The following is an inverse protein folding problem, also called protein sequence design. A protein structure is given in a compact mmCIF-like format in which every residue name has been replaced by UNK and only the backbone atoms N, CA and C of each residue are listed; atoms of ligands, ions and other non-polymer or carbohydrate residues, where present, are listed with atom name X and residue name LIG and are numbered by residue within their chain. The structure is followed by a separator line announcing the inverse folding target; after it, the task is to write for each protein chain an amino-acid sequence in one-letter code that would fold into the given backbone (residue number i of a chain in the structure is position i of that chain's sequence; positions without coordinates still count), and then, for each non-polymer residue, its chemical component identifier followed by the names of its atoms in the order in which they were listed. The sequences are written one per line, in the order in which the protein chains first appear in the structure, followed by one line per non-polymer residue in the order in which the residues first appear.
data_IF_443480998819
#
_entry.id   IF_443480998819
#
_cell.length_a   1.000
_cell.length_b   1.000
_cell.length_c   1.000
_cell.angle_alpha   90.00
_cell.angle_beta   90.00
_cell.angle_gamma   90.00
#
_symmetry.space_group_name_H-M   'P 1'
#
loop_
_entity.id
_entity.type
_entity.pdbx_description
1 polymer ?
#
# COMPACT_ATOMS: atom_id res chain seq x y z
N UNK A 1 5.44 -8.50 1.97
CA UNK A 1 4.68 -8.63 2.99
C UNK A 1 3.89 -7.32 3.77
N UNK A 2 3.42 -7.53 4.52
CA UNK A 2 2.67 -6.49 5.13
C UNK A 2 2.05 -6.57 6.58
N UNK A 3 1.92 -6.20 7.52
CA UNK A 3 1.41 -6.59 8.96
C UNK A 3 -0.05 -6.03 9.37
N UNK A 4 -0.88 -7.04 10.01
CA UNK A 4 -2.34 -6.25 10.30
C UNK A 4 -2.58 -6.70 11.73
N UNK A 5 -3.78 -5.85 12.71
CA UNK A 5 -3.90 -6.60 13.39
C UNK A 5 -5.70 -5.81 14.07
N UNK A 6 -5.40 -5.45 15.34
CA UNK A 6 -7.08 -5.01 15.95
C UNK A 6 -7.01 -3.74 16.36
N UNK A 7 -6.13 -2.74 15.61
CA UNK A 7 -5.96 -1.33 15.98
C UNK A 7 -6.44 -0.44 14.84
N UNK A 8 -6.49 0.88 15.19
CA UNK A 8 -6.90 1.82 13.85
C UNK A 8 -5.34 1.97 13.35
N UNK A 9 -4.22 1.73 13.96
CA UNK A 9 -2.81 2.42 13.54
C UNK A 9 -2.14 0.66 13.01
N UNK A 10 -2.85 -0.15 12.86
CA UNK A 10 -2.66 -1.34 12.73
C UNK A 10 -3.82 -2.31 12.06
N UNK A 11 -4.41 -1.81 11.67
CA UNK A 11 -5.89 -2.39 11.12
C UNK A 11 -5.85 -3.76 10.37
N UNK A 12 -6.62 -4.36 10.61
CA UNK A 12 -7.08 -5.79 10.15
C UNK A 12 -7.40 -5.82 7.96
N UNK A 13 -6.57 -6.30 8.13
CA UNK A 13 -6.73 -7.26 6.48
C UNK A 13 -8.38 -7.73 6.04
N UNK A 14 -8.63 -8.69 7.26
CA UNK A 14 -9.73 -9.41 7.36
C UNK A 14 -11.02 -8.53 7.49
N UNK A 15 -10.82 -7.63 7.95
CA UNK A 15 -12.05 -6.62 8.68
C UNK A 15 -12.08 -5.63 7.70
N UNK A 16 -11.07 -5.53 6.91
CA UNK A 16 -11.01 -4.54 5.97
C UNK A 16 -11.80 -4.97 4.45
N UNK A 17 -12.01 -6.79 4.25
CA UNK A 17 -12.11 -7.28 3.18
C UNK A 17 -11.43 -7.33 2.08
N UNK A 18 -10.29 -7.63 2.86
CA UNK A 18 -9.16 -7.66 1.87
C UNK A 18 -8.94 -9.15 0.94
N UNK A 19 -9.00 -9.75 0.27
CA UNK A 19 -8.90 -10.89 -0.44
C UNK A 19 -7.77 -11.75 -1.35
N UNK A 20 -7.49 -12.42 -1.72
CA UNK A 20 -6.15 -12.88 -2.95
C UNK A 20 -6.62 -12.19 -3.88
N UNK A 21 -6.11 -11.77 -4.64
CA UNK A 21 -5.73 -11.21 -5.89
C UNK A 21 -6.34 -9.69 -5.97
N UNK A 22 -6.67 -8.90 -4.73
CA UNK A 22 -6.77 -7.65 -4.63
C UNK A 22 -5.33 -7.38 -4.81
N UNK A 23 -5.08 -5.82 -4.98
CA UNK A 23 -3.59 -4.52 -4.90
C UNK A 23 -3.92 -4.34 -3.75
N UNK A 24 -2.85 -3.94 -3.33
CA UNK A 24 -2.34 -3.34 -2.18
C UNK A 24 -1.68 -2.28 -2.53
N UNK A 25 -1.95 -0.97 -2.55
CA UNK A 25 -1.21 0.36 -2.47
C UNK A 25 -0.77 0.85 -1.46
N UNK A 26 0.20 0.75 -0.63
CA UNK A 26 0.65 1.60 0.72
C UNK A 26 0.60 2.73 0.13
N UNK A 27 0.18 3.55 0.86
CA UNK A 27 0.41 5.00 0.72
C UNK A 27 0.84 6.01 1.90
N UNK A 28 1.41 6.85 1.83
CA UNK A 28 2.11 7.89 3.04
C UNK A 28 1.55 9.88 2.40
N UNK A 29 0.75 9.81 3.66
CA UNK A 29 0.66 11.32 3.49
C UNK A 29 2.28 12.15 3.92
N UNK A 30 2.67 12.87 3.24
CA UNK A 30 3.41 13.73 3.64
C UNK A 30 3.53 15.05 2.87
N UNK A 31 3.70 16.43 3.86
CA UNK A 31 4.07 17.69 3.54
C UNK A 31 2.77 17.78 2.51
N UNK A 32 1.68 17.58 3.23
CA UNK A 32 0.82 17.73 2.23
C UNK A 32 0.16 17.30 0.55
N UNK A 33 0.70 15.97 0.34
CA UNK A 33 0.67 15.22 -0.66
C UNK A 33 0.71 13.87 -0.24
N UNK A 34 0.27 12.77 -0.93
CA UNK A 34 -0.52 11.74 -0.76
C UNK A 34 1.22 10.86 -1.95
N UNK A 35 1.74 9.94 -1.16
CA UNK A 35 3.00 9.63 -1.90
C UNK A 35 2.33 7.79 -2.27
N UNK A 36 2.42 7.49 -3.30
CA UNK A 36 2.67 6.16 -3.55
C UNK A 36 3.58 5.01 -3.12
N UNK A 37 3.75 4.50 -2.12
CA UNK A 37 5.21 3.42 -1.77
C UNK A 37 5.47 2.08 -2.65
N UNK A 38 4.09 1.99 -3.48
CA UNK A 38 4.44 0.74 -4.08
C UNK A 38 3.24 0.05 -4.17
N UNK A 39 3.02 -1.24 -4.79
CA UNK A 39 2.11 -2.36 -5.31
C UNK A 39 2.33 -3.83 -4.71
N UNK A 40 1.27 -3.99 -4.16
CA UNK A 40 1.90 -6.10 -4.25
C UNK A 40 0.52 -6.44 -4.31
N UNK A 41 0.51 -7.86 -4.95
CA UNK A 41 -0.85 -8.61 -5.27
C UNK A 41 -1.23 -9.23 -3.99
N UNK A 42 -2.22 -9.61 -3.48
CA UNK A 42 -2.44 -10.24 -2.35
C UNK A 42 -2.46 -11.79 -2.74
N UNK A 43 -1.69 -12.74 -2.02
CA UNK A 43 -1.73 -14.53 -2.56
C UNK A 43 -2.40 -14.68 -1.13
N UNK A 44 -2.66 -14.28 -0.05
CA UNK A 44 -2.84 -15.01 0.90
C UNK A 44 -2.89 -13.79 2.33
N UNK A 45 -3.40 -13.83 3.11
CA UNK A 45 -3.38 -13.62 4.62
C UNK A 45 -3.37 -14.64 5.85
N UNK A 46 -2.41 -14.90 6.72
CA UNK A 46 -1.83 -15.81 7.62
C UNK A 46 -1.91 -15.17 8.88
N UNK A 47 -2.55 -16.06 10.03
CA UNK A 47 -2.68 -15.75 11.49
C UNK A 47 -1.21 -15.56 11.69
N UNK A 48 -0.98 -14.42 12.45
CA UNK A 48 0.69 -14.38 12.71
C UNK A 48 1.36 -15.26 13.32
N UNK A 49 0.93 -16.04 13.84
CA UNK A 49 1.27 -17.67 14.68
C UNK A 49 1.59 -18.27 14.00
N UNK A 50 1.17 -18.65 12.82
CA UNK A 50 0.50 -19.41 12.37
C UNK A 50 2.27 -19.28 10.76
N UNK A 51 1.94 -18.07 10.56
CA UNK A 51 3.16 -17.84 9.41
C UNK A 51 4.09 -17.96 9.76
N UNK A 52 4.96 -18.94 10.86
CA UNK A 52 6.00 -19.19 10.80
C UNK A 52 6.35 -20.70 10.21
N UNK A 53 4.94 -21.47 10.41
CA UNK A 53 5.05 -22.60 9.60
C UNK A 53 4.56 -22.46 8.09
N UNK A 54 3.88 -21.85 7.49
CA UNK A 54 3.46 -22.08 6.50
C UNK A 54 4.23 -21.03 5.16
N UNK A 55 5.26 -20.28 5.55
CA UNK A 55 6.14 -19.64 4.76
C UNK A 55 7.54 -20.16 4.39
N UNK A 56 7.68 -20.10 3.31
CA UNK A 56 9.07 -20.64 2.74
C UNK A 56 10.34 -19.77 3.21
N UNK A 57 11.41 -20.11 3.27
CA UNK A 57 13.14 -20.39 4.51
C UNK A 57 13.00 -18.78 4.32
N UNK A 58 13.08 -17.94 3.09
CA UNK A 58 13.33 -17.08 2.98
C UNK A 58 12.18 -15.41 3.29
N UNK A 59 10.63 -15.91 3.34
CA UNK A 59 10.50 -15.12 3.98
C UNK A 59 9.84 -15.33 5.60
N UNK A 60 10.55 -16.10 6.11
CA UNK A 60 10.45 -16.56 7.64
C UNK A 60 11.78 -15.79 7.95
N UNK A 61 12.81 -15.72 7.55
CA UNK A 61 13.83 -14.73 8.01
C UNK A 61 13.56 -13.38 7.74
N UNK A 62 12.69 -12.79 6.62
CA UNK A 62 12.22 -11.72 6.84
C UNK A 62 11.22 -10.89 8.26
N UNK A 63 10.05 -12.36 8.57
CA UNK A 63 9.17 -12.11 9.59
C UNK A 63 10.07 -12.35 10.60
N UNK A 64 11.39 -13.14 11.03
CA UNK A 64 12.34 -12.90 12.09
C UNK A 64 13.03 -11.62 12.15
N UNK A 65 13.32 -10.90 11.12
CA UNK A 65 13.84 -9.47 11.35
C UNK A 65 12.84 -8.50 11.67
N UNK A 66 11.56 -8.99 11.31
CA UNK A 66 10.61 -7.62 11.81
C UNK A 66 9.87 -8.15 13.41
N UNK A 67 10.82 -8.69 14.54
CA UNK A 67 10.28 -9.46 15.16
C UNK A 67 10.66 -7.71 16.51
N UNK A 68 11.60 -7.22 16.33
CA UNK A 68 11.51 -5.58 16.92
C UNK A 68 10.09 -4.83 16.94
N UNK A 69 9.53 -4.85 15.59
CA UNK A 69 7.92 -4.34 15.27
C UNK A 69 7.04 -4.65 16.65
N UNK A 70 6.93 -5.80 16.94
CA UNK A 70 5.99 -6.74 17.36
C UNK A 70 5.73 -6.21 19.04
N UNK A 71 5.29 -5.26 19.63
CA UNK A 71 4.51 -4.55 20.46
C UNK A 71 3.00 -5.09 20.72
N UNK A 72 3.14 -6.13 20.97
CA UNK A 72 1.87 -6.79 21.10
C UNK A 72 0.85 -7.21 20.30
N UNK A 73 0.35 -6.73 19.11
CA UNK A 73 -0.51 -6.33 18.29
C UNK A 73 -1.35 -6.89 16.97
N UNK A 74 0.36 -6.99 16.55
CA UNK A 74 0.28 -7.73 15.27
C UNK A 74 -0.62 -9.20 15.13
N UNK A 75 -1.49 -9.20 14.44
CA UNK A 75 -2.16 -10.55 14.54
C UNK A 75 -2.43 -11.53 12.98
N UNK A 76 -2.09 -10.63 11.69
CA UNK A 76 -2.24 -11.14 10.64
C UNK A 76 -0.86 -10.55 9.81
N UNK A 77 -0.72 -11.68 8.75
CA UNK A 77 0.29 -11.50 8.23
C UNK A 77 0.19 -11.39 6.62
N UNK A 78 0.28 -10.46 5.77
CA UNK A 78 -0.42 -10.43 4.38
C UNK A 78 0.78 -10.59 3.65
N UNK A 79 0.63 -11.53 2.59
CA UNK A 79 2.04 -12.27 1.74
C UNK A 79 0.86 -11.84 0.50
N UNK A 80 2.18 -11.90 -0.29
CA UNK A 80 2.25 -12.04 -1.87
C UNK A 80 3.47 -12.30 -2.33
N UNK A 81 3.48 -12.37 -4.01
CA UNK A 81 4.35 -12.46 -4.97
C UNK A 81 5.31 -11.06 -4.63
N UNK A 82 6.84 -11.14 -4.77
CA UNK A 82 7.54 -9.95 -4.89
C UNK A 82 6.58 -8.44 -5.71
N UNK A 83 5.98 -7.67 -4.82
CA UNK A 83 5.43 -6.47 -5.14
C UNK A 83 6.59 -5.85 -6.01
N UNK A 84 6.14 -4.48 -6.20
CA UNK A 84 6.89 -2.99 -6.60
C UNK A 84 8.09 -3.10 -5.66
N UNK A 85 9.31 -2.35 -6.20
CA UNK A 85 10.50 -1.72 -5.00
C UNK A 85 9.65 -0.65 -4.76
N UNK A 86 9.97 -0.60 -3.49
CA UNK A 86 9.43 0.76 -2.18
C UNK A 86 9.82 1.73 -3.00
N UNK A 87 9.13 2.92 -3.72
CA UNK A 87 9.77 4.43 -4.04
C UNK A 87 9.18 5.25 -2.63
N UNK A 88 9.15 6.62 -2.57
CA UNK A 88 8.92 7.61 -2.22
C UNK A 88 8.12 9.18 -3.42
N UNK A 89 8.86 8.64 -4.37
CA UNK A 89 8.95 9.47 -5.78
C UNK A 89 7.71 9.70 -6.31
N UNK A 90 7.12 9.02 -6.38
CA UNK A 90 5.73 8.50 -7.02
C UNK A 90 4.61 9.22 -6.11
N UNK A 91 4.45 10.38 -6.37
CA UNK A 91 3.24 11.43 -6.19
C UNK A 91 1.65 11.59 -6.85
N UNK A 92 1.06 11.35 -6.00
CA UNK A 92 -0.69 11.10 -5.99
C UNK A 92 -0.40 12.91 -6.90
N UNK A 93 -1.15 13.81 -8.24
CA UNK A 93 -1.11 14.40 -8.80
C UNK A 93 -2.22 15.44 -7.96
N UNK A 94 -2.13 16.57 -7.29
CA UNK A 94 -3.37 17.81 -7.03
C UNK A 94 -4.03 17.22 -7.51
N UNK A 95 -4.87 17.32 -8.88
CA UNK A 95 -6.13 16.72 -9.63
C UNK A 95 -6.71 15.48 -9.32
N UNK A 96 -5.79 14.25 -9.39
CA UNK A 96 -6.22 12.91 -9.29
C UNK A 96 -6.28 12.94 -7.25
N UNK A 97 -5.87 13.44 -6.56
CA UNK A 97 -5.91 13.60 -5.28
C UNK A 97 -7.18 13.98 -4.54
N UNK A 98 -7.68 15.15 -5.90
CA UNK A 98 -9.05 15.99 -5.57
C UNK A 98 -10.59 14.69 -5.98
N UNK A 99 -10.17 13.74 -6.53
CA UNK A 99 -10.60 13.20 -7.22
C UNK A 99 -10.76 11.58 -6.90
N UNK A 100 -10.05 11.18 -6.33
CA UNK A 100 -9.76 10.16 -5.04
C UNK A 100 -11.37 9.82 -4.33
N UNK A 101 -11.69 8.75 -4.89
CA UNK A 101 -12.99 8.52 -4.23
C UNK A 101 -12.60 6.82 -3.93
N UNK A 102 -13.28 6.29 -2.30
CA UNK A 102 -13.23 5.23 -2.04
C UNK A 102 -14.22 5.01 -1.72
N UNK A 103 -14.74 3.26 -1.85
CA UNK A 103 -15.88 3.06 -1.53
C UNK A 103 -16.63 2.08 -0.36
N UNK A 104 -17.83 2.23 0.35
CA UNK A 104 -17.63 1.74 1.43
C UNK A 104 -19.51 0.95 1.24
N UNK A 105 -19.73 0.40 2.72
CA UNK A 105 -21.25 -0.22 2.60
C UNK A 105 -21.96 0.98 2.66
N UNK A 106 -21.49 2.22 2.54
CA UNK A 106 -22.63 3.28 2.73
C UNK A 106 -22.89 4.35 1.28
N UNK A 107 -21.63 3.78 0.42
CA UNK A 107 -21.34 4.44 -1.40
C UNK A 107 -19.91 4.84 -1.33
N UNK A 108 -19.78 5.43 -2.14
CA UNK A 108 -18.77 6.49 -2.51
C UNK A 108 -18.67 7.27 -1.91
N UNK A 109 -17.83 7.98 -1.26
CA UNK A 109 -16.78 8.43 -0.90
C UNK A 109 -15.57 9.37 -1.26
N UNK A 110 -15.21 11.13 -1.25
CA UNK A 110 -13.93 11.37 -1.51
C UNK A 110 -13.10 11.42 -0.31
N UNK A 111 -11.75 11.60 -0.13
CA UNK A 111 -10.69 12.03 0.87
C UNK A 111 -11.51 13.03 1.44
N UNK A 112 -11.99 13.49 2.68
CA UNK A 112 -12.03 14.93 3.53
C UNK A 112 -10.10 15.34 3.71
N UNK A 113 -10.21 16.29 4.04
CA UNK A 113 -9.38 17.34 4.11
C UNK A 113 -8.69 17.62 2.81
N UNK A 114 -8.26 17.31 1.79
CA UNK A 114 -7.82 18.45 0.42
C UNK A 114 -8.58 19.16 -0.28
N UNK A 115 -8.22 20.07 0.06
CA UNK A 115 -8.07 21.91 -0.40
C UNK A 115 -6.79 22.02 -1.08
N UNK A 116 -7.31 22.56 -2.71
CA UNK A 116 -5.96 23.18 -3.39
C UNK A 116 -5.01 21.86 -3.95
N UNK A 117 -5.85 20.60 -4.22
CA UNK A 117 -5.08 19.72 -4.56
C UNK A 117 -3.65 19.37 -3.24
N UNK A 118 -4.24 19.72 -1.98
CA UNK A 118 -2.84 19.30 -1.09
C UNK A 118 -3.80 18.53 0.16
N UNK A 119 -3.73 17.90 0.82
CA UNK A 119 -3.88 16.89 2.10
C UNK A 119 -3.76 17.77 3.46
N UNK A 120 -4.17 18.73 3.96
CA UNK A 120 -4.30 19.14 5.13
C UNK A 120 -4.76 18.17 6.69
N UNK A 121 -4.91 16.91 6.36
CA UNK A 121 -5.28 16.44 7.25
C UNK A 121 -5.20 14.71 7.13
N UNK A 122 -4.32 13.84 7.23
CA UNK A 122 -4.26 12.88 6.76
C UNK A 122 -5.06 11.69 7.65
N UNK A 123 -6.08 12.05 8.59
CA UNK A 123 -7.00 10.91 9.37
C UNK A 123 -8.12 10.10 8.51
N UNK A 124 -8.44 10.99 7.05
CA UNK A 124 -9.22 10.28 6.46
C UNK A 124 -8.62 8.70 5.68
N UNK A 125 -7.30 8.61 5.95
CA UNK A 125 -6.36 7.86 5.16
C UNK A 125 -6.03 7.02 6.29
N UNK A 126 -6.00 7.14 7.63
CA UNK A 126 -5.82 6.12 8.42
C UNK A 126 -6.48 4.39 8.50
N UNK A 127 -6.34 3.96 7.53
CA UNK A 127 -7.08 2.92 7.51
C UNK A 127 -6.48 1.80 6.19
N UNK A 128 -7.43 0.99 5.85
CA UNK A 128 -7.08 -0.12 4.76
C UNK A 128 -8.39 0.26 4.01
N UNK A 129 -8.53 0.55 2.29
CA UNK A 129 -9.76 1.63 1.93
C UNK A 129 -9.88 0.60 0.66
N UNK A 130 -10.82 0.09 -0.16
CA UNK A 130 -10.88 -0.33 -1.24
C UNK A 130 -11.37 1.50 -2.04
N UNK A 131 -10.46 1.54 -3.13
CA UNK A 131 -10.40 2.55 -3.95
C UNK A 131 -12.20 2.12 -4.70
N UNK A 132 -12.73 3.20 -5.53
CA UNK A 132 -14.43 3.08 -6.39
C UNK A 132 -12.98 2.67 -7.69
N UNK A 133 -13.97 2.00 -8.82
CA UNK A 133 -13.21 1.42 -9.93
C UNK A 133 -12.70 2.63 -10.62
N UNK A 134 -13.28 3.79 -10.53
CA UNK A 134 -12.98 4.74 -11.94
C UNK A 134 -11.07 5.46 -11.01
N UNK A 135 -11.23 5.41 -9.42
CA UNK A 135 -10.40 5.76 -8.68
C UNK A 135 -8.81 4.84 -8.97
N UNK A 136 -9.55 3.65 -8.59
CA UNK A 136 -8.47 2.97 -8.66
C UNK A 136 -7.68 2.70 -9.56
N UNK A 137 -8.49 2.29 -10.88
CA UNK A 137 -7.88 2.68 -12.93
C UNK A 137 -6.80 3.73 -12.89
N UNK A 138 -7.17 5.20 -12.36
CA UNK A 138 -6.59 6.22 -12.96
C UNK A 138 -5.20 6.00 -11.58
N UNK A 139 -5.45 5.54 -10.41
CA UNK A 139 -4.44 5.52 -9.33
C UNK A 139 -3.27 4.34 -10.13
N UNK A 140 -3.67 3.00 -10.90
CA UNK A 140 -2.85 2.60 -11.64
C UNK A 140 -1.86 2.85 -12.54
N UNK A 141 -2.94 3.47 -13.21
CA UNK A 141 -2.17 4.14 -14.66
C UNK A 141 -1.09 4.72 -13.94
N UNK A 142 -1.28 6.14 -13.15
CA UNK A 142 0.34 7.07 -12.51
C UNK A 142 0.87 5.86 -12.08
N UNK A 143 0.92 4.46 -11.47
CA UNK A 143 2.12 3.51 -11.02
C UNK A 143 2.52 3.07 -12.18
N UNK A 144 1.86 3.00 -13.25
CA UNK A 144 2.60 1.76 -14.71
C UNK A 144 3.79 3.19 -15.64
N UNK A 145 2.65 4.42 -15.30
CA UNK A 145 3.33 5.29 -16.11
C UNK A 145 4.78 5.82 -15.52
N UNK A 146 4.77 5.66 -14.52
CA UNK A 146 6.16 6.24 -13.44
C UNK A 146 7.53 4.75 -13.98
N UNK A 147 6.97 3.10 -13.64
CA UNK A 147 7.70 2.09 -14.11
C UNK A 147 7.85 2.04 -15.44
N UNK A 148 7.61 2.89 -16.44
CA UNK A 148 8.30 3.12 -17.81
C UNK A 148 9.27 4.11 -17.81
N UNK A 149 9.09 4.27 -16.80
CA UNK A 149 10.66 5.94 -16.80
C UNK A 149 12.14 5.11 -16.19
N UNK A 150 13.04 4.61 -17.07
CA UNK A 150 14.60 4.74 -16.65
C UNK A 150 14.61 5.36 -15.40
N UNK A 151 15.49 4.68 -14.67
CA UNK A 151 16.03 5.39 -13.26
C UNK A 151 16.98 6.47 -13.97
N UNK A 152 17.03 7.63 -13.31
CA UNK A 152 18.05 8.74 -13.83
C UNK A 152 19.45 8.33 -13.65
N UNK A 153 20.31 7.40 -14.26
CA UNK A 153 21.98 7.06 -13.91
C UNK A 153 22.19 5.94 -14.60
N UNK A 154 21.09 4.85 -15.22
CA UNK A 154 22.07 3.81 -16.07
C UNK A 154 21.79 4.32 -17.35
N UNK A 155 23.26 5.23 -17.31
CA UNK A 155 24.34 4.67 -18.45
C UNK A 155 24.74 3.46 -18.94
N UNK A 156 24.03 2.65 -20.62
CA UNK A 156 25.12 1.43 -20.65
C UNK A 156 26.48 1.76 -20.39
N UNK A 157 27.88 0.91 -19.86
CA UNK A 157 28.58 0.91 -20.88
C UNK A 157 29.29 0.91 -22.03
N UNK A 158 29.15 1.86 -22.43
CA UNK A 158 29.54 1.86 -24.04
C UNK A 158 30.59 0.71 -23.84
N UNK A 159 30.33 -0.64 -25.32
CA UNK A 159 31.20 -1.12 -25.38
C UNK A 159 32.42 -1.05 -26.65
N UNK A 160 33.69 -0.62 -26.26
CA UNK A 160 34.83 -0.76 -27.10
C UNK A 160 35.20 -1.64 -27.14
#
# INVERSE_FOLDING_TARGET
MLFGGPHQSLPSFRRAGVEAGDRIVPLRARRGRLHVLGTMEVARILPYEDAGQDLADDDYTKLLHWKPLKTGCVSEVLIGPPGSVLDFDTTVPPKLLEQLTFTSRRGERQLKHVEDGRLLRSISLQGIYRLAPTSAAALRQLILDVSTDPPPGFHSPRAD
#
